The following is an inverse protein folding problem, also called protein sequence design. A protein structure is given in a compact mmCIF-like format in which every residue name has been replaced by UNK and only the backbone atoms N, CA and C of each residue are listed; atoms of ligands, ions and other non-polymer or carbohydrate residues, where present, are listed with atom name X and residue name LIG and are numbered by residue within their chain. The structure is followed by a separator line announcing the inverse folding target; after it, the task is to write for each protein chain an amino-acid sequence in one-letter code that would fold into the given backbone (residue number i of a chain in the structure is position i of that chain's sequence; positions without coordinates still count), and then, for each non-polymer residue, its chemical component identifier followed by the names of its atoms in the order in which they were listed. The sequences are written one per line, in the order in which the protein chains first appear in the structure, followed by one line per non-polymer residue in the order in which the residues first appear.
data_IF_278017217067
#
_entry.id   IF_278017217067
#
_cell.length_a   1.000
_cell.length_b   1.000
_cell.length_c   1.000
_cell.angle_alpha   90.00
_cell.angle_beta   90.00
_cell.angle_gamma   90.00
#
_symmetry.space_group_name_H-M   'P 1'
#
loop_
_entity.id
_entity.type
_entity.pdbx_description
1 polymer ?
#
# COMPACT_ATOMS: atom_id res chain seq x y z
N UNK A 1 -14.06 28.70 -5.12
CA UNK A 1 -13.12 27.97 -5.07
C UNK A 1 -12.67 27.63 -6.04
N UNK A 2 -11.35 27.95 -6.96
CA UNK A 2 -10.89 27.48 -8.20
C UNK A 2 -9.91 26.43 -8.08
N UNK A 3 -10.27 25.51 -7.92
CA UNK A 3 -8.84 24.31 -8.26
C UNK A 3 -8.45 24.25 -9.36
N UNK A 4 -7.14 24.67 -9.87
CA UNK A 4 -6.78 24.42 -11.18
C UNK A 4 -5.65 23.17 -11.29
N UNK A 5 -5.92 22.26 -12.32
CA UNK A 5 -5.05 20.77 -12.12
C UNK A 5 -3.89 21.64 -12.41
N UNK A 6 -2.68 21.38 -11.49
CA UNK A 6 -1.20 21.43 -11.82
C UNK A 6 -0.42 20.67 -12.46
N UNK A 7 -0.69 18.87 -12.74
CA UNK A 7 -0.60 18.38 -13.10
C UNK A 7 -0.99 16.95 -13.48
N UNK A 8 -1.21 16.39 -14.90
CA UNK A 8 -2.11 14.99 -14.42
C UNK A 8 -1.03 14.48 -15.69
N UNK A 9 -0.96 12.72 -15.16
CA UNK A 9 -0.06 11.75 -15.47
C UNK A 9 -0.57 10.60 -15.62
N UNK A 10 -0.66 10.10 -16.75
CA UNK A 10 -1.01 8.11 -16.84
C UNK A 10 -0.45 7.17 -17.27
N UNK A 11 -0.57 6.37 -16.71
CA UNK A 11 0.35 5.14 -16.97
C UNK A 11 1.95 5.28 -16.41
N UNK A 12 2.18 6.22 -15.23
CA UNK A 12 3.30 6.44 -14.45
C UNK A 12 3.92 5.44 -14.06
N UNK A 13 5.21 5.17 -13.50
CA UNK A 13 5.96 4.52 -12.64
C UNK A 13 7.30 5.05 -12.21
N UNK A 14 7.09 4.87 -10.70
CA UNK A 14 7.94 5.37 -9.99
C UNK A 14 8.47 4.48 -9.24
N UNK A 15 10.05 4.17 -9.55
CA UNK A 15 10.97 2.98 -8.92
C UNK A 15 12.18 3.95 -8.00
N UNK A 16 12.21 3.35 -6.82
CA UNK A 16 13.40 3.74 -5.76
C UNK A 16 13.95 2.94 -5.27
N UNK A 17 15.52 2.80 -5.16
CA UNK A 17 16.55 1.92 -4.81
C UNK A 17 16.66 2.10 -3.58
N UNK A 18 16.90 1.67 -2.40
CA UNK A 18 17.49 1.46 -1.32
C UNK A 18 19.40 1.75 -1.15
N UNK A 19 19.57 2.22 -0.34
CA UNK A 19 21.39 2.20 -0.24
C UNK A 19 21.76 1.66 -1.07
N UNK A 20 21.49 0.59 -0.36
CA UNK A 20 22.37 -0.72 -0.15
C UNK A 20 22.13 -1.43 -1.93
N UNK A 21 21.34 -0.98 -2.76
CA UNK A 21 20.94 -1.57 -3.54
C UNK A 21 20.10 -3.02 -3.52
N UNK A 22 19.80 -3.22 -2.49
CA UNK A 22 19.42 -4.96 -2.63
C UNK A 22 18.03 -4.81 -2.28
N UNK A 23 17.47 -3.65 -2.35
CA UNK A 23 15.97 -4.02 -2.37
C UNK A 23 15.22 -2.42 -3.06
N UNK A 24 14.03 -2.41 -3.84
CA UNK A 24 13.85 -1.70 -4.94
C UNK A 24 12.28 -1.41 -4.21
N UNK A 25 11.40 -0.03 -4.46
CA UNK A 25 10.28 0.39 -4.59
C UNK A 25 10.02 0.90 -5.94
N UNK A 26 9.26 0.36 -5.90
CA UNK A 26 8.35 0.49 -7.73
C UNK A 26 6.84 0.67 -7.23
N UNK A 27 6.29 1.88 -8.13
CA UNK A 27 4.57 2.38 -8.07
C UNK A 27 4.44 2.43 -9.08
N UNK A 28 3.51 2.06 -9.88
CA UNK A 28 2.71 2.05 -10.92
C UNK A 28 1.37 2.86 -10.72
N UNK A 29 0.90 3.47 -11.32
CA UNK A 29 -0.37 4.91 -11.04
C UNK A 29 -0.84 4.28 -12.62
N UNK A 30 -2.27 4.55 -12.75
CA UNK A 30 -2.89 4.59 -13.83
C UNK A 30 -3.40 6.09 -14.19
N UNK A 31 -3.38 6.80 -13.44
CA UNK A 31 -3.58 8.16 -13.86
C UNK A 31 -3.10 9.00 -12.18
N UNK A 32 -2.66 9.83 -12.77
CA UNK A 32 -2.37 11.25 -11.49
C UNK A 32 -2.98 12.38 -10.80
N UNK A 33 -3.32 12.81 -10.62
CA UNK A 33 -3.97 14.86 -10.43
C UNK A 33 -3.68 14.92 -9.29
N UNK A 34 -2.93 16.25 -10.09
CA UNK A 34 -2.42 17.13 -8.43
C UNK A 34 -3.07 18.34 -8.59
N UNK A 35 -3.50 19.24 -7.88
CA UNK A 35 -4.17 20.68 -7.96
C UNK A 35 -3.01 21.97 -7.76
N UNK A 36 -3.28 22.87 -8.72
CA UNK A 36 -2.17 24.08 -8.76
C UNK A 36 -1.96 24.50 -7.29
N UNK A 37 -0.96 24.46 -6.66
CA UNK A 37 -0.22 24.94 -5.41
C UNK A 37 -0.61 24.05 -4.59
N UNK A 38 -1.03 22.65 -4.61
CA UNK A 38 -1.81 21.67 -3.80
C UNK A 38 -0.17 20.48 -3.54
N UNK A 39 0.36 20.16 -1.99
CA UNK A 39 0.93 19.12 -1.83
C UNK A 39 0.17 17.62 -2.18
N UNK A 40 -0.74 17.50 -2.53
CA UNK A 40 -1.66 16.39 -2.59
C UNK A 40 -2.19 15.94 -3.97
N UNK A 41 -1.89 14.56 -4.29
CA UNK A 41 -2.12 14.13 -5.67
C UNK A 41 -2.97 12.74 -5.64
N UNK A 42 -4.30 13.21 -6.37
CA UNK A 42 -5.38 11.94 -6.09
C UNK A 42 -4.43 11.51 -7.32
N UNK A 43 -4.82 9.91 -6.84
CA UNK A 43 -4.18 8.70 -8.20
C UNK A 43 -5.40 7.88 -8.12
N UNK A 44 -4.87 7.08 -9.33
CA UNK A 44 -6.33 5.90 -9.78
C UNK A 44 -5.14 4.69 -9.99
N UNK A 45 -6.06 3.57 -9.74
CA UNK A 45 -5.25 2.45 -10.14
C UNK A 45 -3.68 1.79 -9.90
N UNK A 46 -3.69 1.74 -8.34
CA UNK A 46 -2.25 2.18 -7.94
C UNK A 46 -1.90 0.91 -7.34
N UNK A 47 -0.78 0.60 -7.89
CA UNK A 47 -0.22 -0.66 -7.38
C UNK A 47 1.50 -0.67 -6.90
N UNK A 48 1.57 -0.83 -5.51
CA UNK A 48 3.11 -0.08 -4.77
C UNK A 48 3.62 -1.77 -5.03
N UNK A 49 4.78 -1.91 -5.10
CA UNK A 49 5.83 -3.30 -4.86
C UNK A 49 6.42 -2.64 -4.08
N UNK A 50 7.40 -3.47 -3.11
CA UNK A 50 8.50 -3.91 -2.48
C UNK A 50 9.56 -4.96 -3.31
N UNK A 51 10.60 -5.51 -3.94
CA UNK A 51 11.82 -6.12 -4.08
C UNK A 51 12.99 -5.83 -3.05
N UNK A 52 13.60 -7.41 -2.63
CA UNK A 52 14.34 -7.59 -2.14
C UNK A 52 15.29 -8.34 -2.56
N UNK A 53 16.33 -8.45 -2.92
CA UNK A 53 17.75 -8.53 -3.43
C UNK A 53 17.16 -9.15 -5.15
N UNK A 54 16.00 -10.21 -5.21
CA UNK A 54 15.98 -10.54 -6.97
C UNK A 54 14.47 -10.62 -6.89
N UNK A 55 14.03 -10.94 -5.48
CA UNK A 55 12.07 -11.49 -5.50
C UNK A 55 11.12 -10.05 -4.91
N UNK A 56 10.14 -10.32 -5.54
CA UNK A 56 9.23 -9.38 -4.84
C UNK A 56 9.00 -10.24 -3.60
N UNK A 57 8.34 -8.98 -2.93
CA UNK A 57 8.25 -9.11 -1.48
C UNK A 57 6.98 -8.67 -0.92
N UNK A 58 6.81 -7.57 -1.42
CA UNK A 58 5.07 -6.99 -0.87
C UNK A 58 4.56 -6.53 -2.68
N UNK A 59 3.03 -6.69 -2.46
CA UNK A 59 2.81 -5.88 -3.49
C UNK A 59 1.39 -5.86 -2.84
N UNK A 60 1.13 -4.06 -3.24
CA UNK A 60 0.12 -3.52 -2.77
C UNK A 60 -0.85 -2.98 -3.86
N UNK A 61 -2.30 -3.30 -3.89
CA UNK A 61 -2.85 -2.71 -4.94
C UNK A 61 -4.16 -1.65 -4.40
N UNK A 62 -4.59 -0.66 -5.31
CA UNK A 62 -6.08 -0.34 -4.56
C UNK A 62 -6.46 0.48 -5.69
N UNK A 63 -7.64 0.78 -6.08
CA UNK A 63 -8.21 1.37 -6.92
C UNK A 63 -7.83 3.01 -7.30
N UNK A 64 -8.04 3.34 -5.89
CA UNK A 64 -7.94 4.67 -5.74
C UNK A 64 -6.99 5.05 -4.39
N UNK A 65 -6.18 6.35 -3.96
CA UNK A 65 -5.47 6.99 -3.48
C UNK A 65 -5.32 8.47 -3.68
N UNK A 66 -4.84 8.64 -2.31
CA UNK A 66 -4.32 10.13 -2.25
C UNK A 66 -2.82 10.06 -1.96
N UNK A 67 -1.85 10.77 -2.04
CA UNK A 67 -0.66 10.78 -1.98
C UNK A 67 -0.08 12.20 -1.69
N UNK A 68 -0.35 12.33 -0.12
CA UNK A 68 0.36 13.35 0.65
C UNK A 68 2.24 13.48 0.66
N UNK A 69 2.32 14.21 -0.43
CA UNK A 69 3.72 14.70 -0.71
C UNK A 69 4.68 15.04 0.15
N UNK A 70 3.57 15.65 1.12
CA UNK A 70 5.10 16.54 1.90
C UNK A 70 5.44 15.33 3.28
N UNK A 71 4.71 14.25 3.64
CA UNK A 71 5.33 13.23 4.65
C UNK A 71 5.07 11.76 3.80
N UNK A 72 5.15 11.68 2.56
CA UNK A 72 5.38 10.50 1.79
C UNK A 72 4.47 9.45 1.97
N UNK A 73 3.19 9.79 2.74
CA UNK A 73 1.84 8.95 2.60
C UNK A 73 1.05 8.78 1.47
N UNK A 74 0.54 7.23 1.80
CA UNK A 74 -0.27 7.21 0.62
C UNK A 74 -1.48 6.85 1.40
N UNK A 75 -2.88 7.18 1.17
CA UNK A 75 -3.98 6.83 1.66
C UNK A 75 -4.79 5.95 0.94
N UNK A 76 -4.85 4.76 0.30
CA UNK A 76 -5.31 3.81 -0.43
C UNK A 76 -6.49 3.91 -0.11
N UNK A 77 -7.42 3.45 -0.81
CA UNK A 77 -9.23 3.45 -0.85
C UNK A 77 -9.59 2.58 -2.15
N UNK A 78 -10.95 2.47 -1.96
CA UNK A 78 -11.65 1.32 -2.67
C UNK A 78 -11.27 0.35 -2.89
N UNK A 79 -10.83 -0.55 -2.10
CA UNK A 79 -10.57 -1.97 -2.34
C UNK A 79 -9.32 -1.93 -2.17
N UNK A 80 -8.63 -2.54 -0.78
CA UNK A 80 -6.81 -2.53 -0.79
C UNK A 80 -6.78 -4.51 -0.74
N UNK A 81 -5.61 -4.36 -1.49
CA UNK A 81 -5.48 -5.79 -1.66
C UNK A 81 -3.96 -5.59 -1.12
N UNK A 82 -3.50 -6.85 -0.14
CA UNK A 82 -1.91 -7.09 -0.24
C UNK A 82 -1.35 -8.58 -0.26
N UNK A 83 -0.02 -7.93 -0.92
CA UNK A 83 0.18 -9.75 -1.23
C UNK A 83 1.86 -9.77 -0.52
N UNK A 84 2.36 -10.91 0.91
CA UNK A 84 2.97 -10.81 0.89
C UNK A 84 4.12 -12.29 0.33
N UNK A 85 4.90 -12.58 -0.31
CA UNK A 85 5.61 -13.70 -1.08
C UNK A 85 6.09 -14.28 0.11
N UNK A 86 6.90 -13.91 0.99
CA UNK A 86 7.89 -14.34 2.17
C UNK A 86 6.54 -15.56 2.80
N UNK A 87 5.53 -14.84 3.14
CA UNK A 87 4.68 -16.26 3.83
C UNK A 87 3.55 -16.59 2.78
N UNK A 88 3.50 -16.01 1.92
CA UNK A 88 2.30 -15.99 0.84
C UNK A 88 1.05 -16.15 1.72
N UNK A 89 0.95 -14.51 1.84
CA UNK A 89 -0.55 -13.92 2.64
C UNK A 89 -1.21 -13.03 1.26
N UNK A 90 -2.09 -13.23 2.06
CA UNK A 90 -2.49 -11.83 1.38
C UNK A 90 -3.94 -11.24 2.11
N UNK A 91 -3.97 -9.90 1.72
CA UNK A 91 -4.91 -9.04 3.17
C UNK A 91 -5.89 -8.44 1.95
N UNK A 92 -6.58 -8.16 2.57
CA UNK A 92 -7.83 -7.49 2.08
C UNK A 92 -8.30 -6.30 2.41
N UNK A 93 -8.93 -5.48 2.54
CA UNK A 93 -9.36 -4.39 3.08
C UNK A 93 -9.49 -3.39 2.49
N UNK A 94 -10.51 -2.44 2.76
CA UNK A 94 -11.04 -1.07 2.14
C UNK A 94 -10.51 -0.24 2.11
N UNK A 95 -9.62 0.30 2.78
CA UNK A 95 -8.75 1.75 3.13
C UNK A 95 -7.45 1.25 3.73
N UNK A 96 -6.22 1.88 3.48
CA UNK A 96 -4.98 1.46 4.15
C UNK A 96 -4.23 3.03 4.00
N UNK A 97 -3.30 3.37 5.10
CA UNK A 97 -2.18 4.33 4.99
C UNK A 97 -1.15 3.96 5.01
N UNK A 98 -0.40 4.11 3.88
CA UNK A 98 1.33 3.64 3.82
C UNK A 98 2.63 4.44 3.90
N UNK A 99 2.93 4.73 4.88
CA UNK A 99 4.16 5.08 4.71
C UNK A 99 5.24 5.19 4.85
N UNK A 100 5.69 5.78 3.10
CA UNK A 100 6.66 5.14 2.39
C UNK A 100 8.10 4.99 2.65
N UNK A 101 7.94 6.22 3.12
CA UNK A 101 9.38 6.31 4.43
C UNK A 101 10.07 5.65 5.36
N UNK A 102 8.62 5.17 5.98
CA UNK A 102 8.84 4.72 7.14
C UNK A 102 8.70 2.77 7.12
N UNK A 103 8.61 2.65 5.65
CA UNK A 103 7.87 0.97 5.09
C UNK A 103 7.09 0.55 6.09
N UNK A 104 5.97 1.24 6.29
CA UNK A 104 5.47 0.65 7.54
C UNK A 104 3.83 1.67 6.96
N UNK A 105 2.70 0.25 7.28
CA UNK A 105 1.32 0.98 6.86
C UNK A 105 0.05 0.58 7.55
N UNK A 106 -1.17 1.28 7.78
CA UNK A 106 -2.01 0.85 9.06
C UNK A 106 -3.56 0.87 8.23
N UNK A 107 -4.42 0.34 9.34
CA UNK A 107 -5.62 0.25 8.64
C UNK A 107 -6.43 0.31 9.74
N UNK A 108 -8.15 0.72 9.52
CA UNK A 108 -8.76 0.58 10.51
C UNK A 108 -9.96 -0.19 10.33
N UNK A 109 -10.41 -0.24 9.30
CA UNK A 109 -11.21 -0.87 8.80
C UNK A 109 -11.19 -2.55 8.84
N UNK A 110 -12.32 -3.48 8.73
CA UNK A 110 -12.63 -4.42 8.85
C UNK A 110 -11.06 -5.56 7.74
N UNK A 111 -10.77 -6.54 8.23
CA UNK A 111 -9.73 -6.83 7.65
C UNK A 111 -9.87 -8.46 7.22
N UNK A 112 -9.62 -8.88 6.12
CA UNK A 112 -8.80 -10.22 6.11
C UNK A 112 -8.01 -10.66 5.64
N UNK A 113 -7.30 -11.66 6.50
CA UNK A 113 -5.70 -11.69 6.47
C UNK A 113 -5.71 -13.54 6.11
N UNK A 114 -5.45 -14.02 4.89
CA UNK A 114 -5.69 -15.49 4.31
C UNK A 114 -4.23 -15.47 4.33
N UNK A 115 -3.61 -16.77 4.70
CA UNK A 115 -2.41 -17.27 4.91
C UNK A 115 -2.44 -18.86 4.35
N UNK A 116 -1.56 -19.57 4.58
CA UNK A 116 -1.30 -20.90 4.35
C UNK A 116 -2.01 -21.63 5.28
N UNK A 117 -3.66 -22.15 4.71
CA UNK A 117 -3.97 -23.04 5.89
C UNK A 117 -4.73 -22.18 6.67
N UNK A 118 -4.97 -21.03 7.10
CA UNK A 118 -5.67 -20.36 7.40
C UNK A 118 -5.84 -18.71 7.46
N UNK A 119 -7.56 -18.39 8.22
CA UNK A 119 -7.73 -17.20 7.51
C UNK A 119 -8.24 -16.19 8.95
N UNK A 120 -7.66 -15.08 8.64
CA UNK A 120 -7.63 -14.24 10.38
C UNK A 120 -8.44 -12.98 9.81
N UNK A 121 -9.59 -12.73 10.51
CA UNK A 121 -10.12 -11.02 10.44
C UNK A 121 -9.68 -10.88 11.59
N UNK A 122 -10.11 -9.23 11.53
CA UNK A 122 -10.05 -8.42 12.49
C UNK A 122 -10.88 -6.96 12.22
N UNK A 123 -10.64 -6.20 13.24
CA UNK A 123 -10.91 -4.61 13.03
C UNK A 123 -9.73 -3.63 12.73
N UNK A 124 -8.83 -3.99 12.37
CA UNK A 124 -7.36 -2.97 11.58
C UNK A 124 -6.49 -4.18 11.91
N UNK A 125 -5.20 -3.46 11.37
CA UNK A 125 -4.10 -4.11 11.36
C UNK A 125 -2.88 -2.90 11.13
N UNK A 126 -1.52 -3.53 10.77
CA UNK A 126 -0.48 -2.91 10.84
C UNK A 126 0.33 -3.96 10.15
N UNK A 127 1.28 -3.54 9.03
CA UNK A 127 2.25 -3.73 8.68
C UNK A 127 3.33 -3.32 8.65
N UNK A 128 4.77 -3.86 8.48
CA UNK A 128 6.02 -3.89 8.65
C UNK A 128 6.58 -4.42 7.61
N UNK A 129 7.09 -3.21 6.31
CA UNK A 129 7.05 -4.00 5.08
C UNK A 129 8.78 -4.01 5.27
N UNK A 130 9.42 -3.99 6.19
CA UNK A 130 11.06 -4.05 6.69
C UNK A 130 11.10 -5.92 7.32
N UNK A 131 10.27 -6.20 8.35
CA UNK A 131 10.08 -7.07 8.81
C UNK A 131 9.61 -8.06 8.46
N UNK A 132 8.82 -8.30 7.10
CA UNK A 132 7.62 -8.55 6.56
C UNK A 132 6.96 -9.46 7.03
N UNK A 133 6.00 -8.63 8.36
CA UNK A 133 5.15 -8.87 9.41
C UNK A 133 3.44 -8.12 9.29
N UNK A 134 2.52 -9.10 9.15
CA UNK A 134 1.36 -8.19 9.24
C UNK A 134 0.89 -8.92 10.74
N UNK A 135 0.53 -7.39 11.32
CA UNK A 135 -0.07 -7.61 12.94
C UNK A 135 -2.32 -7.22 12.28
N UNK A 136 -2.86 -8.08 12.81
CA UNK A 136 -4.40 -7.91 13.21
C UNK A 136 -4.97 -7.41 14.36
N UNK A 137 -5.27 -6.44 13.91
CA UNK A 137 -5.98 -6.38 15.60
C UNK A 137 -7.39 -5.76 15.87
N UNK A 138 -7.98 -6.05 16.89
CA UNK A 138 -9.46 -6.10 17.13
C UNK A 138 -10.55 -7.00 16.99
N UNK A 139 -10.95 -7.84 17.60
CA UNK A 139 -11.84 -9.30 17.74
C UNK A 139 -11.30 -9.22 16.70
N UNK A 140 -9.93 -9.98 16.92
CA UNK A 140 -9.16 -11.02 15.97
C UNK A 140 -9.72 -12.65 16.07
N UNK A 141 -10.17 -13.03 15.27
CA UNK A 141 -10.48 -14.38 15.06
C UNK A 141 -10.22 -14.99 13.92
N UNK A 142 -9.53 -16.17 13.97
CA UNK A 142 -8.68 -17.42 13.31
C UNK A 142 -9.08 -18.47 12.98
N UNK A 143 -9.71 -18.99 11.56
CA UNK A 143 -10.07 -19.85 11.39
C UNK A 143 -8.37 -20.64 10.51
N UNK A 144 -8.91 -22.47 10.70
CA UNK A 144 -7.42 -23.54 10.15
C UNK A 144 -8.16 -23.83 9.51
N UNK A 145 -7.82 -23.81 7.85
CA UNK A 145 -8.74 -25.22 7.33
C UNK A 145 -7.73 -26.40 7.64
#
# INVERSE_FOLDING_TARGET
DRSVVESYVTGGTRTQFSHAGAAAEIMQIGSAERQLGSQVTALKSIRYQTQGDDDLRWNIKAEAGVLYERTNELALQDGVTVYEATNQATLNTETMLLNMDQKRAEGHDTVLLTGRGSKTTGAGFELDLVANTATVKGNVKTQYE
#
